data_IF_355114324935
#
_entry.id   IF_355114324935
#
_cell.length_a   1.000
_cell.length_b   1.000
_cell.length_c   1.000
_cell.angle_alpha   90.00
_cell.angle_beta   90.00
_cell.angle_gamma   90.00
#
_symmetry.space_group_name_H-M   'P 1'
#
loop_
_entity.id
_entity.type
_entity.pdbx_description
1 polymer ?
#
# COMPACT_ATOMS: atom_id res chain seq x y z
N UNK A 1 16.09 60.41 45.27
CA UNK A 1 16.38 59.32 45.39
C UNK A 1 15.69 58.51 44.08
N UNK A 2 15.49 58.72 42.90
CA UNK A 2 14.61 57.65 42.47
C UNK A 2 15.10 56.49 41.68
N UNK A 3 14.61 55.11 42.25
CA UNK A 3 15.46 53.67 41.65
C UNK A 3 14.46 53.41 40.65
N UNK A 4 15.18 53.61 39.54
CA UNK A 4 14.56 53.15 38.07
C UNK A 4 14.50 51.85 37.72
N UNK A 5 13.74 50.83 38.16
CA UNK A 5 13.08 49.63 37.62
C UNK A 5 13.15 49.22 36.58
N UNK A 6 14.15 48.82 35.49
CA UNK A 6 14.00 48.41 34.41
C UNK A 6 13.68 47.34 34.32
N UNK A 7 12.43 46.81 33.44
CA UNK A 7 11.95 45.15 33.66
C UNK A 7 12.18 45.10 32.31
N UNK A 8 13.27 43.90 32.48
CA UNK A 8 13.53 43.11 31.22
C UNK A 8 12.77 42.08 30.33
N UNK A 9 11.95 43.01 29.89
CA UNK A 9 10.59 41.75 29.19
C UNK A 9 11.64 40.92 28.46
N UNK A 10 11.87 39.39 28.71
CA UNK A 10 12.41 38.88 27.53
C UNK A 10 11.54 37.73 27.11
N UNK A 11 11.20 38.53 26.03
CA UNK A 11 10.24 37.81 24.96
C UNK A 11 10.58 36.37 24.37
N UNK A 12 10.18 35.29 25.28
CA UNK A 12 10.68 33.87 24.28
C UNK A 12 9.90 33.65 23.44
N UNK A 13 10.33 33.66 22.22
CA UNK A 13 9.41 33.57 21.22
C UNK A 13 9.97 31.91 21.06
N UNK A 14 8.59 30.84 21.22
CA UNK A 14 8.82 29.86 21.11
C UNK A 14 8.91 29.41 19.90
N UNK A 15 9.89 29.00 18.95
CA UNK A 15 9.77 28.51 17.89
C UNK A 15 9.01 27.21 18.05
N UNK A 16 7.85 26.68 17.58
CA UNK A 16 7.09 25.47 17.22
C UNK A 16 7.65 25.20 15.95
N UNK A 17 8.61 24.21 16.02
CA UNK A 17 9.09 23.14 15.44
C UNK A 17 7.60 22.40 14.67
N UNK A 18 7.39 22.66 13.98
CA UNK A 18 6.04 21.89 13.65
C UNK A 18 7.29 20.71 12.52
N UNK A 19 7.62 19.71 13.65
CA UNK A 19 7.63 18.73 13.20
C UNK A 19 6.88 17.69 11.74
N UNK A 20 6.74 17.84 10.75
CA UNK A 20 6.31 17.36 9.02
C UNK A 20 5.89 15.98 9.95
N UNK A 21 4.93 15.11 10.46
CA UNK A 21 4.63 13.99 10.46
C UNK A 21 4.89 13.13 9.36
N UNK A 22 6.07 12.30 9.45
CA UNK A 22 6.39 11.13 7.74
C UNK A 22 5.34 10.12 7.72
N UNK A 23 4.38 10.85 7.49
CA UNK A 23 3.32 9.65 7.07
C UNK A 23 3.50 8.19 6.25
N UNK A 24 3.68 7.48 7.10
CA UNK A 24 4.18 5.72 6.87
C UNK A 24 2.76 5.25 6.18
N UNK A 25 3.18 4.21 5.03
CA UNK A 25 2.18 3.80 4.32
C UNK A 25 1.78 2.46 5.22
N UNK A 26 1.00 2.06 5.73
CA UNK A 26 0.15 1.30 6.39
C UNK A 26 0.23 -0.24 5.40
N UNK A 27 1.33 -1.12 5.78
CA UNK A 27 0.85 -2.47 4.88
C UNK A 27 0.30 -3.31 5.99
N UNK A 28 -0.09 -4.02 5.13
CA UNK A 28 -1.56 -4.80 5.81
C UNK A 28 -1.10 -6.77 5.16
N UNK A 29 -1.24 -7.49 6.26
CA UNK A 29 -1.18 -9.22 5.53
C UNK A 29 -2.95 -9.48 4.76
N UNK A 30 -3.27 -10.56 4.39
CA UNK A 30 -4.29 -10.78 3.90
C UNK A 30 -4.87 -11.10 5.11
N UNK A 31 -4.39 -12.09 6.12
CA UNK A 31 -5.01 -12.14 7.76
C UNK A 31 -5.36 -11.26 8.48
N UNK A 32 -4.50 -10.19 8.26
CA UNK A 32 -5.41 -9.02 9.06
C UNK A 32 -6.13 -8.28 8.04
N UNK A 33 -6.16 -8.21 7.27
CA UNK A 33 -7.38 -7.79 6.21
C UNK A 33 -8.86 -8.11 6.39
N UNK A 34 -8.50 -9.89 6.63
CA UNK A 34 -9.37 -10.22 6.76
C UNK A 34 -10.42 -9.93 8.40
N UNK A 35 -9.43 -10.12 9.59
CA UNK A 35 -9.95 -9.03 10.35
C UNK A 35 -10.44 -8.32 10.60
N UNK A 36 -9.45 -7.06 10.18
CA UNK A 36 -10.13 -5.63 9.65
C UNK A 36 -11.14 -5.68 9.21
N UNK A 37 -11.32 -6.54 8.07
CA UNK A 37 -12.84 -5.70 6.97
C UNK A 37 -14.38 -6.44 8.16
N UNK A 38 -13.99 -7.30 8.53
CA UNK A 38 -15.20 -7.47 9.25
C UNK A 38 -15.72 -6.65 9.93
N UNK A 39 -14.88 -5.60 10.50
CA UNK A 39 -15.50 -4.47 11.38
C UNK A 39 -15.42 -3.25 10.63
N UNK A 40 -14.16 -3.13 9.79
CA UNK A 40 -14.37 -1.27 8.99
C UNK A 40 -14.63 -2.13 7.20
N UNK A 41 -15.40 -2.33 6.48
CA UNK A 41 -15.27 -2.97 5.15
C UNK A 41 -14.74 -1.65 4.20
N UNK A 42 -13.35 -1.95 3.43
CA UNK A 42 -12.76 -0.94 2.66
C UNK A 42 -11.80 -2.05 1.62
N UNK A 43 -12.36 -1.51 0.18
CA UNK A 43 -11.78 -2.07 -0.95
C UNK A 43 -9.99 -2.33 -0.22
N UNK A 44 -9.30 -3.00 -1.06
CA UNK A 44 -8.38 -3.63 -1.35
C UNK A 44 -7.14 -3.29 -2.26
N UNK A 45 -5.95 -3.08 -1.89
CA UNK A 45 -5.49 -2.54 -3.34
C UNK A 45 -4.13 -3.82 -2.64
N UNK A 46 -3.52 -4.73 -3.79
CA UNK A 46 -2.25 -5.38 -3.69
C UNK A 46 -1.44 -5.52 -5.18
N UNK A 47 -0.63 -4.44 -4.23
CA UNK A 47 0.24 -4.28 -5.33
C UNK A 47 1.05 -6.02 -5.11
N UNK A 48 1.45 -6.65 -6.34
CA UNK A 48 2.12 -8.11 -7.00
C UNK A 48 3.37 -7.38 -7.32
N UNK A 49 4.46 -7.88 -6.68
CA UNK A 49 5.95 -7.89 -6.68
C UNK A 49 6.68 -8.99 -7.24
N UNK A 50 7.92 -9.39 -7.59
CA UNK A 50 9.11 -9.77 -7.18
C UNK A 50 10.20 -9.49 -6.70
N UNK A 51 11.28 -10.05 -6.19
CA UNK A 51 12.07 -9.64 -5.67
C UNK A 51 13.62 -8.91 -6.62
N UNK A 52 13.51 -10.03 -7.87
CA UNK A 52 14.25 -9.42 -8.92
C UNK A 52 13.55 -8.08 -9.87
N UNK A 53 12.20 -8.11 -9.16
CA UNK A 53 11.61 -7.65 -10.29
C UNK A 53 12.24 -5.95 -10.32
N UNK A 54 13.25 -5.29 -11.22
CA UNK A 54 13.45 -3.87 -10.71
C UNK A 54 13.04 -2.42 -11.10
N UNK A 55 11.64 -2.52 -12.21
CA UNK A 55 10.60 -1.69 -12.42
C UNK A 55 9.03 -2.06 -11.17
N UNK A 56 8.92 -2.98 -10.44
CA UNK A 56 8.74 -3.70 -8.90
C UNK A 56 9.48 -2.26 -7.97
N UNK A 57 10.24 -2.44 -7.85
CA UNK A 57 11.04 -1.53 -6.92
C UNK A 57 10.79 -0.17 -7.23
N UNK A 58 11.21 0.47 -8.22
CA UNK A 58 10.74 1.97 -8.90
C UNK A 58 10.04 2.05 -9.10
N UNK A 59 8.41 1.45 -8.92
CA UNK A 59 7.11 1.88 -8.85
C UNK A 59 6.49 1.80 -7.18
N UNK A 60 7.51 1.03 -6.57
CA UNK A 60 7.08 1.02 -4.90
C UNK A 60 7.85 2.53 -4.20
N UNK A 61 9.06 2.93 -4.66
CA UNK A 61 9.31 3.73 -4.18
C UNK A 61 8.71 5.43 -5.28
N UNK A 62 8.89 5.36 -6.40
CA UNK A 62 8.11 6.13 -6.81
C UNK A 62 6.81 6.63 -6.90
N UNK A 63 6.14 5.50 -6.67
CA UNK A 63 5.00 5.83 -6.44
C UNK A 63 3.80 5.40 -5.07
N UNK A 64 4.45 4.64 -4.46
CA UNK A 64 4.04 3.75 -3.01
C UNK A 64 4.57 4.59 -1.76
N UNK A 65 6.09 5.17 -2.31
CA UNK A 65 6.75 6.36 -0.59
C UNK A 65 5.96 7.26 -1.10
N UNK A 66 4.69 8.06 -2.31
CA UNK A 66 4.64 9.19 -2.30
C UNK A 66 3.33 9.88 -1.48
N UNK A 67 3.84 10.70 -0.45
CA UNK A 67 2.68 11.34 0.49
C UNK A 67 1.30 11.17 0.29
N UNK A 68 0.90 11.77 -1.38
CA UNK A 68 -0.44 12.11 -1.44
C UNK A 68 -1.18 10.10 -1.80
N UNK A 69 -0.13 9.41 -2.25
CA UNK A 69 -0.44 8.11 -2.21
C UNK A 69 -0.96 7.23 -1.39
N UNK A 70 -0.03 7.84 -0.36
CA UNK A 70 0.36 7.61 1.39
C UNK A 70 -1.39 7.58 1.74
N UNK A 71 -1.21 8.95 1.65
CA UNK A 71 -2.63 9.03 2.49
C UNK A 71 -3.90 8.40 1.76
N UNK A 72 -4.29 8.07 0.91
CA UNK A 72 -5.27 8.21 0.34
C UNK A 72 -5.44 6.50 0.67
N UNK A 73 -4.34 5.78 0.24
CA UNK A 73 -4.26 4.33 0.63
C UNK A 73 -4.55 4.32 2.23
N UNK A 74 -4.35 4.55 2.92
CA UNK A 74 -3.98 4.72 4.37
C UNK A 74 -5.87 5.17 4.44
N UNK A 75 -6.01 5.89 4.29
CA UNK A 75 -7.39 6.48 4.81
C UNK A 75 -8.70 5.30 4.27
N UNK A 76 -8.70 4.89 3.14
CA UNK A 76 -9.74 4.17 2.17
C UNK A 76 -9.53 2.65 2.15
N UNK A 77 -8.05 2.50 1.99
CA UNK A 77 -8.29 0.69 1.41
C UNK A 77 -7.20 0.31 2.24
N UNK A 78 -7.88 -1.10 2.79
CA UNK A 78 -6.33 -1.82 2.93
C UNK A 78 -5.45 -2.12 1.88
N UNK A 79 -4.06 -2.01 2.02
CA UNK A 79 -2.80 -2.06 0.99
C UNK A 79 -1.88 -3.56 1.55
N UNK A 80 -1.51 -4.09 0.64
CA UNK A 80 -0.87 -5.24 0.60
C UNK A 80 0.25 -5.11 0.15
N UNK A 81 1.50 -5.60 0.32
CA UNK A 81 2.31 -5.97 -0.92
C UNK A 81 2.34 -7.75 -0.60
N UNK A 82 2.06 -8.50 -1.86
CA UNK A 82 2.23 -9.87 -2.22
C UNK A 82 3.74 -9.56 -2.88
N UNK A 83 4.48 -10.76 -2.59
CA UNK A 83 5.71 -11.62 -3.27
C UNK A 83 5.21 -12.36 -4.46
N UNK A 84 5.13 -12.42 -5.56
CA UNK A 84 4.64 -13.28 -6.33
C UNK A 84 5.59 -15.00 -6.79
N UNK A 85 6.55 -14.84 -5.65
CA UNK A 85 7.01 -15.85 -5.21
C UNK A 85 7.09 -16.21 -3.99
N UNK A 86 6.56 -15.81 -2.97
CA UNK A 86 6.29 -15.85 -1.80
C UNK A 86 6.10 -17.55 -1.67
N UNK A 87 7.01 -18.15 -0.17
CA UNK A 87 6.99 -19.40 -0.13
C UNK A 87 6.27 -20.12 0.64
N UNK A 88 6.09 -19.01 1.06
CA UNK A 88 5.03 -19.35 2.84
C UNK A 88 3.63 -19.58 2.33
N UNK A 89 2.61 -20.26 3.22
CA UNK A 89 1.13 -20.70 2.76
C UNK A 89 0.35 -19.30 2.98
N UNK A 90 -0.51 -18.95 2.44
CA UNK A 90 -1.14 -17.72 2.40
C UNK A 90 -2.83 -18.34 2.83
N UNK A 91 -3.44 -18.14 3.84
CA UNK A 91 -4.51 -18.34 4.08
C UNK A 91 -5.72 -17.07 3.75
N UNK A 92 -6.46 -17.11 2.91
CA UNK A 92 -7.34 -16.32 2.90
C UNK A 92 -8.90 -16.37 1.99
N UNK A 93 -9.97 -16.25 2.49
CA UNK A 93 -11.35 -16.21 2.46
C UNK A 93 -11.57 -17.63 2.59
N UNK A 94 -11.01 -18.33 3.47
CA UNK A 94 -11.25 -20.09 3.52
C UNK A 94 -10.86 -20.69 3.13
N UNK A 95 -10.05 -20.45 2.14
CA UNK A 95 -8.27 -21.21 1.43
C UNK A 95 -7.11 -21.10 1.59
N UNK A 96 -6.74 -22.04 1.52
CA UNK A 96 -5.28 -21.88 1.71
C UNK A 96 -4.24 -22.02 0.19
N UNK A 97 -3.74 -20.98 0.01
CA UNK A 97 -2.88 -20.69 -1.47
C UNK A 97 -1.64 -20.87 -0.72
N UNK A 98 -0.43 -22.12 -2.05
CA UNK A 98 0.92 -22.18 -1.56
C UNK A 98 1.35 -21.69 -2.86
N UNK A 99 2.98 -22.00 -2.58
CA UNK A 99 4.10 -21.89 -3.35
C UNK A 99 3.81 -23.29 -4.80
N UNK A 100 3.68 -22.62 -5.86
CA UNK A 100 3.90 -23.75 -6.60
C UNK A 100 5.16 -23.80 -7.65
N UNK A 101 5.91 -24.22 -7.25
CA UNK A 101 7.66 -24.16 -7.96
C UNK A 101 7.50 -24.85 -9.16
N UNK A 102 8.34 -24.52 -10.20
CA UNK A 102 8.40 -24.58 -11.83
C UNK A 102 9.72 -24.57 -12.37
N UNK A 103 10.46 -25.80 -12.53
CA UNK A 103 11.91 -25.70 -12.77
C UNK A 103 12.97 -25.14 -11.23
N UNK A 104 13.27 -24.12 -11.94
CA UNK A 104 14.19 -22.98 -10.40
C UNK A 104 13.41 -22.32 -9.97
N UNK A 105 12.37 -22.11 -9.93
CA UNK A 105 11.55 -20.97 -9.61
C UNK A 105 10.01 -21.28 -9.19
N UNK A 106 9.46 -20.56 -9.33
CA UNK A 106 8.29 -21.17 -9.13
C UNK A 106 6.83 -19.64 -9.13
N UNK A 107 5.64 -19.67 -8.60
CA UNK A 107 4.71 -18.77 -8.31
C UNK A 107 3.87 -19.23 -7.24
N UNK A 108 3.49 -18.12 -6.29
CA UNK A 108 2.47 -18.67 -5.48
C UNK A 108 1.00 -18.47 -6.09
N UNK A 109 0.33 -19.64 -5.71
CA UNK A 109 -1.19 -19.20 -6.14
C UNK A 109 -1.95 -18.29 -6.21
N UNK A 110 -2.47 -17.81 -4.86
CA UNK A 110 -2.86 -16.28 -4.43
C UNK A 110 -2.35 -15.27 -5.97
N UNK A 111 -1.13 -15.13 -6.02
CA UNK A 111 -0.38 -14.33 -6.62
C UNK A 111 -0.86 -14.60 -8.27
N UNK A 112 -0.69 -15.77 -8.65
CA UNK A 112 -1.39 -16.15 -10.03
C UNK A 112 -3.01 -15.67 -10.16
N UNK A 113 -3.92 -15.65 -8.70
CA UNK A 113 -5.29 -15.37 -9.29
C UNK A 113 -5.27 -13.66 -9.43
N UNK A 114 -4.55 -12.87 -8.56
CA UNK A 114 -4.44 -11.77 -8.23
C UNK A 114 -3.79 -10.73 -9.68
N UNK A 115 -2.49 -11.38 -10.22
CA UNK A 115 -1.86 -10.81 -11.77
C UNK A 115 -1.97 -11.74 -12.40
N UNK A 116 -2.76 -12.39 -12.94
CA UNK A 116 -3.15 -13.24 -14.12
C UNK A 116 -4.02 -11.95 -14.92
N UNK A 117 -3.41 -11.04 -16.34
CA UNK A 117 -4.35 -11.08 -17.39
C UNK A 117 -3.56 -10.98 -18.60
N UNK A 118 -5.33 -11.08 -19.74
CA UNK A 118 -5.02 -12.18 -20.49
C UNK A 118 -4.22 -13.05 -20.74
N UNK A 119 -4.08 -14.15 -19.76
CA UNK A 119 -3.53 -15.93 -19.61
C UNK A 119 -2.26 -14.89 -19.70
N UNK A 120 -1.75 -14.05 -18.91
CA UNK A 120 -0.19 -14.02 -18.43
C UNK A 120 -0.14 -13.29 -17.04
N UNK A 121 1.05 -13.60 -16.47
CA UNK A 121 0.98 -13.09 -15.38
C UNK A 121 2.71 -12.05 -15.31
N UNK A 122 2.21 -10.82 -14.78
CA UNK A 122 2.74 -9.56 -14.93
C UNK A 122 3.11 -8.92 -13.31
N UNK A 123 4.46 -8.62 -13.46
CA UNK A 123 5.49 -8.15 -12.71
C UNK A 123 5.20 -6.24 -13.25
N UNK A 124 5.23 -5.27 -12.19
CA UNK A 124 4.41 -5.27 -11.11
C UNK A 124 3.37 -5.33 -11.39
N UNK A 125 2.00 -6.28 -10.84
CA UNK A 125 0.74 -5.97 -10.98
C UNK A 125 -0.03 -5.31 -9.76
N UNK A 126 -1.08 -4.32 -10.34
CA UNK A 126 -1.92 -3.87 -9.04
C UNK A 126 -2.99 -4.46 -8.89
N UNK A 127 -3.74 -4.97 -8.11
CA UNK A 127 -5.10 -4.92 -8.29
C UNK A 127 -5.95 -4.68 -6.81
N UNK A 128 -7.23 -4.15 -7.92
CA UNK A 128 -8.33 -3.65 -6.68
C UNK A 128 -9.10 -4.70 -6.61
N UNK A 129 -9.49 -4.57 -5.14
CA UNK A 129 -10.47 -5.83 -5.14
C UNK A 129 -11.50 -5.23 -3.92
N UNK A 130 -13.28 -5.04 -4.51
CA UNK A 130 -14.19 -4.42 -3.92
C UNK A 130 -14.08 -5.04 -2.13
N UNK A 131 -15.47 -4.22 -1.76
CA UNK A 131 -15.63 -4.99 -0.32
C UNK A 131 -16.10 -6.07 -0.19
N UNK A 132 -16.75 -6.94 -1.22
CA UNK A 132 -17.10 -8.33 -1.60
C UNK A 132 -15.82 -8.89 -1.87
N UNK A 133 -14.92 -8.45 -1.95
CA UNK A 133 -13.48 -9.57 -2.33
C UNK A 133 -13.28 -9.52 -3.75
N UNK A 134 -14.10 -9.21 -4.67
CA UNK A 134 -14.32 -9.25 -6.30
C UNK A 134 -13.32 -8.38 -6.56
N UNK A 135 -12.42 -9.33 -7.68
CA UNK A 135 -11.45 -8.53 -8.48
C UNK A 135 -12.61 -7.23 -9.37
N UNK A 136 -11.82 -5.54 -9.19
CA UNK A 136 -12.90 -4.71 -9.91
C UNK A 136 -11.60 -4.11 -11.27
N UNK A 137 -10.63 -4.02 -10.72
CA UNK A 137 -9.55 -3.88 -11.64
C UNK A 137 -8.18 -4.02 -11.31
N UNK A 138 -7.44 -4.95 -12.34
CA UNK A 138 -5.89 -4.92 -12.34
C UNK A 138 -5.37 -4.08 -13.66
N UNK A 139 -4.45 -3.67 -12.71
CA UNK A 139 -3.38 -2.73 -13.92
C UNK A 139 -1.91 -3.65 -13.78
N UNK A 140 -1.70 -3.88 -15.14
CA UNK A 140 -0.28 -4.45 -15.55
C UNK A 140 0.79 -3.18 -15.92
N UNK A 141 2.36 -3.80 -15.01
CA UNK A 141 3.26 -2.40 -15.25
C UNK A 141 3.48 -1.65 -14.44
N UNK A 142 4.03 -0.45 -15.08
CA UNK A 142 4.33 0.57 -13.72
C UNK A 142 3.08 1.41 -13.79
N UNK A 143 2.65 2.10 -12.88
CA UNK A 143 1.68 2.78 -12.66
C UNK A 143 2.37 4.16 -12.21
N UNK A 144 2.57 5.20 -12.40
CA UNK A 144 2.88 6.57 -11.51
C UNK A 144 1.77 6.84 -11.05
N UNK A 145 2.67 7.87 -9.88
CA UNK A 145 2.31 8.56 -8.82
C UNK A 145 0.79 9.06 -8.63
N UNK A 146 0.92 9.81 -10.10
CA UNK A 146 -0.31 10.49 -10.85
C UNK A 146 -1.68 10.02 -11.03
N UNK A 147 -1.28 8.65 -12.05
CA UNK A 147 -2.40 8.29 -12.37
C UNK A 147 -3.10 6.79 -11.39
N UNK A 148 -1.59 6.60 -10.23
CA UNK A 148 -2.48 5.98 -8.93
C UNK A 148 -3.39 6.75 -8.13
N UNK A 149 -2.84 7.93 -8.20
CA UNK A 149 -3.69 8.72 -6.72
C UNK A 149 -5.23 8.73 -7.69
N UNK A 150 -5.13 9.42 -9.24
CA UNK A 150 -6.38 9.08 -9.95
C UNK A 150 -7.00 8.06 -9.59
N UNK A 151 -6.74 6.81 -10.07
CA UNK A 151 -7.75 5.58 -9.61
C UNK A 151 -7.96 5.81 -8.08
N UNK A 152 -7.03 5.96 -7.36
CA UNK A 152 -7.29 5.36 -6.12
C UNK A 152 -8.98 6.79 -5.71
N UNK A 153 -8.77 7.11 -6.24
CA UNK A 153 -10.04 8.64 -5.81
C UNK A 153 -11.31 7.94 -6.92
N UNK A 154 -10.91 7.34 -7.53
CA UNK A 154 -11.88 6.82 -7.79
C UNK A 154 -12.62 5.48 -7.34
N UNK A 155 -11.78 4.55 -6.88
CA UNK A 155 -11.87 3.39 -6.67
C UNK A 155 -12.51 3.26 -4.89
N UNK A 156 -11.93 4.49 -4.13
CA UNK A 156 -12.27 4.34 -2.34
C UNK A 156 -14.29 4.46 -2.47
N UNK A 157 -14.99 4.53 -3.78
CA UNK A 157 -16.56 4.20 -3.96
C UNK A 157 -17.27 3.15 -3.98
N UNK A 158 -16.11 2.25 -4.06
CA UNK A 158 -16.29 0.75 -4.27
C UNK A 158 -16.81 -0.37 -3.10
#
# INVERSE_FOLDING_TARGET
>A
MNKLLIAFFFCISTISWSQEEKVELKIYSFSEVEKLHKVTPKPIVVFIHAEWCKICHGMDKSTFENKKVIALLNESFYFIKLDGEEKENIYFLGKTFVFKPYGSSGTHELALELATINKRMVYPTTTILDKEFGIVLQLDGLVNKRKMASILKKAKKL
#
